data_IF_032759020781
#
_entry.id   IF_032759020781
#
_cell.length_a   1.000
_cell.length_b   1.000
_cell.length_c   1.000
_cell.angle_alpha   90.00
_cell.angle_beta   90.00
_cell.angle_gamma   90.00
#
_symmetry.space_group_name_H-M   'P 1'
#
loop_
_entity.id
_entity.type
_entity.pdbx_description
1 polymer ?
#
# COMPACT_ATOMS: atom_id res chain seq x y z
N UNK A 1 -1.74 -0.36 -30.07
CA UNK A 1 -1.45 -1.81 -30.49
C UNK A 1 -1.99 -2.44 -28.74
N UNK A 2 -2.71 -3.45 -28.30
CA UNK A 2 -2.84 -4.39 -27.17
C UNK A 2 -1.35 -4.87 -26.37
N UNK A 3 -1.11 -4.39 -25.09
CA UNK A 3 0.09 -5.04 -24.34
C UNK A 3 -0.28 -5.44 -23.04
N UNK A 4 0.31 -5.86 -22.54
CA UNK A 4 0.39 -6.03 -20.71
C UNK A 4 0.95 -5.03 -20.46
N UNK A 5 0.61 -4.30 -19.02
CA UNK A 5 0.93 -3.18 -18.73
C UNK A 5 1.61 -3.51 -17.14
N UNK A 6 2.90 -2.79 -17.89
CA UNK A 6 4.08 -2.95 -16.89
C UNK A 6 4.14 -2.31 -15.59
N UNK A 7 3.52 -1.81 -15.34
CA UNK A 7 3.31 -0.78 -14.23
C UNK A 7 2.74 -1.40 -12.79
N UNK A 8 1.58 -2.38 -13.23
CA UNK A 8 0.58 -3.16 -12.30
C UNK A 8 1.51 -3.60 -10.93
N UNK A 9 1.21 -3.58 -9.95
CA UNK A 9 1.54 -3.44 -9.04
C UNK A 9 -0.06 -4.34 -7.91
N UNK A 10 -0.65 -4.82 -8.28
CA UNK A 10 -2.12 -5.48 -7.27
C UNK A 10 -2.98 -5.67 -8.74
N UNK A 11 -3.57 -6.44 -7.61
CA UNK A 11 -4.52 -7.35 -8.84
C UNK A 11 -4.49 -8.46 -9.50
N UNK A 12 -4.85 -8.76 -10.62
CA UNK A 12 -4.71 -10.49 -11.44
C UNK A 12 -3.54 -9.78 -12.61
N UNK A 13 -2.64 -10.58 -13.02
CA UNK A 13 -1.90 -9.70 -14.03
C UNK A 13 -1.68 -10.70 -15.12
N UNK A 14 -1.80 -10.44 -16.75
CA UNK A 14 -1.37 -11.02 -17.63
C UNK A 14 -0.57 -11.46 -17.83
N UNK A 15 0.57 -12.43 -17.10
CA UNK A 15 1.24 -13.36 -16.96
C UNK A 15 1.16 -14.71 -16.89
N UNK A 16 1.99 -15.38 -17.43
CA UNK A 16 2.33 -17.14 -17.69
C UNK A 16 0.74 -17.78 -18.06
N UNK A 17 0.64 -17.20 -18.75
CA UNK A 17 -1.24 -17.36 -19.38
C UNK A 17 -2.17 -17.08 -18.54
N UNK A 18 -1.99 -16.27 -17.36
CA UNK A 18 -3.22 -15.91 -16.73
C UNK A 18 -4.32 -14.83 -17.91
N UNK A 19 -5.43 -14.55 -17.20
CA UNK A 19 -6.02 -13.56 -17.00
C UNK A 19 -5.61 -12.03 -16.46
N UNK A 20 -5.53 -11.06 -17.07
CA UNK A 20 -5.31 -10.11 -16.59
C UNK A 20 -5.59 -8.59 -17.60
N UNK A 21 -5.50 -7.82 -17.09
CA UNK A 21 -5.60 -6.41 -18.01
C UNK A 21 -4.72 -6.35 -19.13
N UNK A 22 -4.91 -5.57 -20.01
CA UNK A 22 -4.33 -4.88 -21.21
C UNK A 22 -4.64 -3.28 -21.10
N UNK A 23 -3.09 -3.00 -21.79
CA UNK A 23 -3.81 -1.51 -22.02
C UNK A 23 -3.12 -0.87 -23.24
N UNK A 24 -3.67 -0.08 -24.39
CA UNK A 24 -3.33 0.32 -25.15
C UNK A 24 -2.83 1.84 -25.65
N UNK A 25 -2.10 2.57 -26.23
CA UNK A 25 -1.10 3.66 -26.65
C UNK A 25 -1.72 4.79 -26.83
N UNK A 26 -3.24 4.68 -26.32
CA UNK A 26 -3.92 5.96 -26.75
C UNK A 26 -4.92 6.19 -24.75
N UNK A 27 -3.83 5.31 -24.28
CA UNK A 27 -4.06 5.21 -22.60
C UNK A 27 -5.29 5.12 -22.06
N UNK A 28 -5.96 3.62 -22.62
CA UNK A 28 -7.05 2.80 -22.04
C UNK A 28 -6.19 1.75 -21.32
N UNK A 29 -6.86 1.70 -20.58
CA UNK A 29 -6.81 -0.03 -19.56
C UNK A 29 -7.68 -0.39 -19.57
N UNK A 30 -7.71 -2.02 -19.86
CA UNK A 30 -8.44 -3.03 -20.25
C UNK A 30 -8.48 -3.99 -19.20
N UNK A 31 -9.09 -3.44 -17.95
CA UNK A 31 -9.66 -4.46 -17.08
C UNK A 31 -10.67 -5.87 -17.40
N UNK A 32 -10.38 -6.86 -17.76
CA UNK A 32 -11.23 -8.27 -17.86
C UNK A 32 -12.27 -8.14 -16.70
N UNK A 33 -13.43 -8.41 -17.09
CA UNK A 33 -14.51 -8.70 -16.14
C UNK A 33 -13.88 -9.87 -14.90
N UNK A 34 -14.81 -10.07 -13.95
CA UNK A 34 -14.56 -10.92 -13.16
C UNK A 34 -15.36 -11.53 -13.23
N UNK A 35 -15.44 -12.90 -12.76
CA UNK A 35 -16.39 -14.51 -12.53
C UNK A 35 -17.54 -13.47 -11.28
N UNK A 36 -18.52 -14.41 -11.43
CA UNK A 36 -19.21 -14.22 -9.74
C UNK A 36 -19.65 -12.87 -9.35
N UNK A 37 -20.30 -12.23 -11.27
CA UNK A 37 -21.11 -10.79 -11.06
C UNK A 37 -19.99 -9.44 -10.13
N UNK A 38 -18.60 -9.92 -10.27
CA UNK A 38 -17.70 -8.88 -9.63
C UNK A 38 -17.52 -7.77 -10.43
N UNK A 39 -17.16 -8.30 -11.47
CA UNK A 39 -16.94 -7.35 -12.72
C UNK A 39 -17.92 -6.75 -13.60
N UNK A 40 -19.65 -7.24 -13.20
CA UNK A 40 -20.41 -6.33 -13.64
C UNK A 40 -21.37 -5.90 -12.80
N UNK A 41 -20.47 -6.06 -11.34
CA UNK A 41 -20.74 -4.40 -10.13
C UNK A 41 -19.96 -3.20 -10.51
N UNK A 42 -18.64 -3.82 -10.70
CA UNK A 42 -17.68 -2.70 -11.28
C UNK A 42 -18.22 -2.20 -12.76
N UNK A 43 -18.84 -2.73 -13.53
CA UNK A 43 -18.85 -1.65 -14.47
C UNK A 43 -20.97 -1.01 -13.66
N UNK A 44 -21.39 -1.51 -13.36
CA UNK A 44 -22.46 -1.21 -13.04
C UNK A 44 -22.71 0.41 -11.49
N UNK A 45 -20.70 0.19 -11.31
CA UNK A 45 -20.21 1.28 -10.50
C UNK A 45 -20.10 2.30 -11.33
N UNK A 46 -19.92 2.13 -11.73
CA UNK A 46 -18.95 2.97 -13.04
C UNK A 46 -19.61 4.00 -13.79
N UNK A 47 -20.63 2.91 -14.49
CA UNK A 47 -21.58 3.64 -14.93
C UNK A 47 -22.45 4.54 -14.34
N UNK A 48 -23.63 4.21 -12.95
CA UNK A 48 -23.72 5.18 -12.20
C UNK A 48 -23.03 6.46 -11.76
N UNK A 49 -21.83 5.48 -11.09
CA UNK A 49 -21.05 6.99 -10.75
C UNK A 49 -20.82 8.16 -11.69
N UNK A 50 -20.19 7.95 -12.56
CA UNK A 50 -20.33 8.78 -14.00
C UNK A 50 -21.31 9.48 -14.86
N UNK A 51 -22.57 9.05 -14.33
CA UNK A 51 -23.78 9.87 -14.30
C UNK A 51 -24.37 11.03 -12.85
N UNK A 52 -23.70 10.74 -12.20
CA UNK A 52 -24.53 11.03 -10.65
C UNK A 52 -23.73 12.30 -10.64
N UNK A 53 -24.81 13.59 -10.48
CA UNK A 53 -24.61 15.26 -10.12
C UNK A 53 -24.22 15.31 -9.15
N UNK A 54 -24.20 14.35 -7.90
CA UNK A 54 -24.17 14.61 -6.46
C UNK A 54 -22.87 14.67 -6.47
N UNK A 55 -21.89 13.92 -7.10
CA UNK A 55 -21.07 14.17 -6.66
C UNK A 55 -19.77 14.99 -7.20
N UNK A 56 -18.89 16.21 -6.63
CA UNK A 56 -18.40 17.17 -7.00
C UNK A 56 -17.23 16.78 -7.89
N UNK A 57 -17.02 17.69 -9.14
CA UNK A 57 -16.29 17.59 -9.90
C UNK A 57 -14.63 17.11 -9.29
N UNK A 58 -14.40 17.92 -8.50
CA UNK A 58 -12.79 17.98 -7.68
C UNK A 58 -13.07 16.38 -7.12
N UNK A 59 -13.91 15.80 -6.72
CA UNK A 59 -13.97 13.99 -6.37
C UNK A 59 -13.72 13.48 -7.36
N UNK A 60 -14.78 13.72 -9.06
CA UNK A 60 -14.50 12.84 -9.90
C UNK A 60 -13.27 12.68 -10.44
N UNK A 61 -11.81 13.17 -10.38
CA UNK A 61 -11.23 13.40 -10.57
C UNK A 61 -10.38 12.73 -10.06
N UNK A 62 -10.48 11.94 -8.79
CA UNK A 62 -9.77 10.64 -8.13
C UNK A 62 -10.36 9.78 -8.23
N UNK A 63 -10.74 9.47 -9.22
CA UNK A 63 -11.61 7.94 -9.74
C UNK A 63 -10.91 8.12 -11.60
N UNK A 64 -10.67 6.59 -12.13
CA UNK A 64 -10.14 6.63 -13.01
C UNK A 64 -11.77 7.07 -14.12
N UNK A 65 -11.39 7.57 -15.48
CA UNK A 65 -12.28 7.80 -16.05
C UNK A 65 -12.76 6.22 -16.83
N UNK A 66 -13.98 6.35 -17.00
CA UNK A 66 -14.46 5.03 -17.70
C UNK A 66 -15.71 5.56 -18.73
N UNK A 67 -15.14 4.43 -19.47
CA UNK A 67 -15.18 4.48 -21.50
C UNK A 67 -15.89 3.27 -21.96
N UNK A 68 -16.68 2.50 -20.90
CA UNK A 68 -17.65 2.07 -21.45
C UNK A 68 -16.67 0.33 -20.87
N UNK A 69 -17.84 -0.68 -21.88
CA UNK A 69 -17.18 -2.40 -21.96
C UNK A 69 -17.01 -2.44 -23.38
N UNK A 70 -16.11 -2.86 -23.29
CA UNK A 70 -15.60 -3.67 -24.64
C UNK A 70 -15.08 -4.95 -24.69
N UNK A 71 -15.50 -5.99 -26.03
CA UNK A 71 -15.05 -7.27 -26.34
C UNK A 71 -13.74 -7.50 -26.87
N UNK A 72 -12.77 -8.21 -26.36
CA UNK A 72 -11.38 -8.27 -26.35
C UNK A 72 -10.71 -9.52 -26.71
N UNK A 73 -10.08 -9.79 -27.20
CA UNK A 73 -9.29 -11.26 -27.30
C UNK A 73 -8.26 -11.20 -26.00
N UNK A 74 -8.60 -12.10 -25.20
CA UNK A 74 -8.25 -12.00 -23.49
C UNK A 74 -6.52 -12.66 -23.15
N UNK A 75 -5.87 -12.17 -22.37
CA UNK A 75 -4.59 -11.73 -22.00
C UNK A 75 -4.23 -13.53 -22.04
N UNK A 76 -4.83 -14.83 -21.62
CA UNK A 76 -4.72 -15.99 -21.48
C UNK A 76 -5.16 -16.94 -22.92
N UNK A 77 -5.35 -15.97 -23.85
CA UNK A 77 -5.40 -16.63 -25.10
C UNK A 77 -6.85 -17.46 -25.28
N UNK A 78 -7.73 -17.38 -24.15
CA UNK A 78 -9.48 -18.50 -24.09
C UNK A 78 -10.13 -17.49 -25.12
N UNK A 79 -9.74 -16.71 -25.80
CA UNK A 79 -10.66 -16.19 -26.91
C UNK A 79 -11.21 -14.38 -26.40
N UNK A 80 -12.67 -13.78 -26.96
CA UNK A 80 -12.96 -12.83 -27.20
C UNK A 80 -13.90 -13.00 -24.92
N UNK A 81 -13.21 -11.89 -24.75
CA UNK A 81 -14.09 -11.63 -23.28
C UNK A 81 -14.41 -10.18 -23.10
N UNK A 82 -15.66 -9.92 -21.92
CA UNK A 82 -15.41 -8.62 -21.36
C UNK A 82 -14.63 -7.96 -20.84
N UNK A 83 -14.35 -6.73 -21.63
CA UNK A 83 -13.52 -6.02 -20.57
C UNK A 83 -14.21 -4.72 -19.94
N UNK A 84 -14.00 -4.20 -19.03
CA UNK A 84 -14.70 -2.47 -18.40
C UNK A 84 -13.30 -1.80 -18.77
N UNK A 85 -13.32 -0.63 -19.43
CA UNK A 85 -12.30 0.10 -20.34
C UNK A 85 -12.24 1.11 -19.38
N UNK A 86 -11.15 1.67 -18.49
CA UNK A 86 -10.80 2.84 -17.97
C UNK A 86 -10.04 3.92 -18.26
N UNK A 87 -9.63 4.82 -17.56
CA UNK A 87 -7.94 5.63 -17.70
C UNK A 87 -7.03 4.53 -17.37
N UNK A 88 -5.50 4.45 -18.04
CA UNK A 88 -4.75 3.95 -18.05
C UNK A 88 -3.78 5.30 -17.38
N UNK A 89 -3.66 5.25 -16.12
CA UNK A 89 -3.35 6.58 -15.02
C UNK A 89 -2.25 6.43 -15.05
N UNK A 90 -1.22 5.72 -15.31
CA UNK A 90 -0.07 5.57 -15.69
C UNK A 90 0.54 6.40 -17.12
N UNK A 91 0.00 6.32 -18.23
CA UNK A 91 0.07 5.99 -19.68
C UNK A 91 0.78 7.36 -20.08
N UNK A 92 0.91 8.95 -19.40
CA UNK A 92 1.63 9.92 -19.46
C UNK A 92 2.55 9.76 -18.80
N UNK A 93 3.24 8.43 -17.80
CA UNK A 93 4.72 8.87 -17.70
C UNK A 93 5.51 7.62 -17.60
N UNK A 94 6.67 8.10 -17.57
CA UNK A 94 7.98 7.52 -18.28
C UNK A 94 8.68 6.14 -16.93
N UNK A 95 8.27 6.61 -16.16
CA UNK A 95 8.71 6.20 -15.11
C UNK A 95 8.49 6.41 -13.51
N UNK A 96 7.02 5.94 -13.82
CA UNK A 96 5.74 5.58 -12.50
C UNK A 96 5.96 4.94 -11.20
N UNK A 97 6.85 5.72 -10.11
CA UNK A 97 6.02 4.84 -9.08
C UNK A 97 4.80 4.72 -8.41
N UNK A 98 4.15 3.55 -8.17
CA UNK A 98 3.06 3.30 -8.01
C UNK A 98 2.87 2.74 -6.69
N UNK A 99 1.82 2.96 -6.15
CA UNK A 99 1.56 1.89 -4.62
C UNK A 99 -0.11 2.11 -4.46
N UNK A 100 -0.05 0.45 -4.62
CA UNK A 100 -1.75 0.44 -4.08
C UNK A 100 -1.67 -0.01 -2.41
N UNK A 101 -2.61 0.87 -2.00
CA UNK A 101 -3.76 0.20 -0.87
C UNK A 101 -4.83 -0.07 -0.03
N UNK A 102 -4.82 -0.97 -0.20
CA UNK A 102 -6.45 -1.16 0.16
C UNK A 102 -6.82 -0.56 1.64
N UNK A 103 -7.66 -0.03 1.61
CA UNK A 103 -8.56 0.88 2.52
C UNK A 103 -9.79 -0.11 3.38
N UNK A 104 -9.48 -0.03 4.65
CA UNK A 104 -10.72 -0.53 5.27
C UNK A 104 -10.21 -1.45 6.64
N UNK A 105 -11.00 -1.36 7.80
CA UNK A 105 -10.34 -2.60 8.69
C UNK A 105 -10.93 -3.81 8.79
N UNK A 106 -12.07 -4.15 7.58
CA UNK A 106 -12.71 -4.96 7.21
C UNK A 106 -13.00 -5.07 5.24
N UNK A 107 -12.62 -6.01 4.82
CA UNK A 107 -12.96 -5.97 3.35
C UNK A 107 -14.01 -6.84 2.92
N UNK A 108 -14.83 -7.08 3.80
CA UNK A 108 -15.91 -7.87 3.63
C UNK A 108 -16.86 -6.73 3.89
N UNK A 109 -18.42 -7.04 3.80
CA UNK A 109 -19.49 -6.71 3.62
C UNK A 109 -20.35 -7.26 4.16
N UNK A 110 -21.73 -6.47 4.79
CA UNK A 110 -22.59 -7.71 5.80
C UNK A 110 -23.47 -8.68 4.77
N UNK A 111 -23.67 -8.03 3.09
CA UNK A 111 -24.36 -9.02 2.42
C UNK A 111 -23.72 -10.02 1.93
N UNK A 112 -22.45 -10.27 2.35
CA UNK A 112 -21.43 -11.09 1.12
C UNK A 112 -21.89 -12.52 2.04
N UNK A 113 -21.20 -12.86 1.05
CA UNK A 113 -21.58 -15.00 1.16
C UNK A 113 -20.85 -15.02 2.70
N UNK A 114 -21.21 -16.16 3.11
CA UNK A 114 -20.06 -16.69 4.57
C UNK A 114 -19.00 -16.89 3.95
N UNK A 115 -18.85 -17.53 2.98
CA UNK A 115 -17.35 -18.07 2.62
C UNK A 115 -16.22 -16.78 1.70
N UNK A 116 -16.87 -15.82 1.67
CA UNK A 116 -16.56 -14.38 1.01
C UNK A 116 -15.83 -13.90 2.41
N UNK A 117 -16.92 -13.56 3.08
CA UNK A 117 -16.47 -13.42 5.02
C UNK A 117 -15.40 -14.06 5.45
N UNK A 118 -15.31 -15.19 5.63
CA UNK A 118 -14.34 -16.45 6.36
C UNK A 118 -13.32 -15.63 5.58
N UNK A 119 -13.18 -15.75 4.23
CA UNK A 119 -12.14 -15.71 3.33
C UNK A 119 -11.49 -14.48 3.62
N UNK A 120 -11.77 -13.06 3.50
CA UNK A 120 -11.80 -11.84 3.91
C UNK A 120 -11.57 -11.79 5.63
N UNK A 121 -11.96 -12.11 6.24
CA UNK A 121 -11.50 -11.95 7.85
C UNK A 121 -10.49 -12.81 7.81
N UNK A 122 -10.52 -13.78 7.49
CA UNK A 122 -8.71 -14.39 7.68
C UNK A 122 -7.18 -13.60 7.20
N UNK A 123 -7.86 -13.39 6.02
CA UNK A 123 -6.63 -11.72 5.17
C UNK A 123 -6.33 -10.85 5.90
N UNK A 124 -7.62 -10.27 6.59
CA UNK A 124 -8.06 -8.79 7.44
C UNK A 124 -7.27 -8.92 9.00
N UNK A 125 -7.27 -10.24 8.98
CA UNK A 125 -6.33 -10.84 10.85
C UNK A 125 -5.02 -10.85 10.75
N UNK A 126 -4.81 -11.24 9.05
CA UNK A 126 -2.96 -11.67 8.36
C UNK A 126 -2.31 -10.81 8.31
N UNK A 127 -2.91 -9.32 7.95
CA UNK A 127 -2.53 -7.89 7.47
C UNK A 127 -2.58 -7.01 8.37
N UNK A 128 -2.15 -5.90 7.94
CA UNK A 128 -2.57 -4.54 8.26
C UNK A 128 -3.69 -4.30 8.60
N UNK A 129 -4.26 -4.50 7.93
CA UNK A 129 -5.98 -4.23 7.75
C UNK A 129 -6.09 -3.70 8.52
N UNK A 130 -6.30 -4.85 9.83
CA UNK A 130 -7.46 -4.86 10.94
C UNK A 130 -6.59 -4.45 11.75
N UNK A 131 -5.44 -3.94 11.91
CA UNK A 131 -5.05 -2.73 13.13
C UNK A 131 -4.50 -1.82 12.47
N UNK A 132 -4.49 -1.01 11.39
CA UNK A 132 -3.99 0.40 11.15
C UNK A 132 -5.31 0.42 9.99
N UNK A 133 -6.29 -0.16 9.53
CA UNK A 133 -7.69 0.53 8.85
C UNK A 133 -6.99 0.04 7.19
N UNK A 134 -5.78 -0.43 6.86
CA UNK A 134 -5.08 0.05 5.34
C UNK A 134 -4.75 -1.36 5.34
N UNK A 135 -3.92 -1.73 4.42
CA UNK A 135 -2.60 -2.65 3.70
C UNK A 135 -2.15 -1.96 2.52
N UNK A 136 -0.50 -1.93 2.67
CA UNK A 136 -0.24 -2.27 1.13
C UNK A 136 -0.46 -3.48 0.67
N UNK A 137 -0.94 -3.19 -0.74
CA UNK A 137 -1.15 -4.23 -1.64
C UNK A 137 -0.22 -4.92 -2.47
N UNK A 138 0.54 -3.71 -3.29
CA UNK A 138 1.54 -3.83 -3.81
C UNK A 138 2.26 -2.53 -4.24
N UNK A 139 3.51 -2.47 -4.53
CA UNK A 139 3.92 -1.31 -5.22
C UNK A 139 5.22 -0.93 -5.75
N UNK A 140 5.43 -0.77 -6.61
CA UNK A 140 6.76 -0.50 -7.68
C UNK A 140 7.51 0.74 -7.16
N UNK A 141 8.86 1.24 -7.08
CA UNK A 141 9.32 2.56 -6.91
C UNK A 141 10.23 2.39 -8.12
N UNK A 142 10.51 3.46 -8.91
CA UNK A 142 11.73 3.78 -9.80
C UNK A 142 12.41 4.18 -8.92
N UNK A 143 14.26 3.69 -8.95
CA UNK A 143 15.32 4.28 -8.69
C UNK A 143 15.89 4.99 -9.34
N UNK A 144 16.60 4.28 -10.72
CA UNK A 144 17.08 5.13 -11.36
C UNK A 144 17.63 4.47 -12.95
N UNK A 145 18.06 4.80 -13.67
CA UNK A 145 18.71 3.80 -15.08
C UNK A 145 19.14 1.90 -14.70
N UNK A 146 20.26 2.46 -13.50
CA UNK A 146 21.04 1.65 -13.22
C UNK A 146 20.35 0.26 -12.83
N UNK A 147 19.58 0.38 -11.33
CA UNK A 147 18.47 -0.31 -10.37
C UNK A 147 17.20 -0.74 -10.87
N UNK A 148 16.77 0.07 -11.90
CA UNK A 148 15.88 0.37 -12.06
C UNK A 148 14.14 0.21 -11.26
N UNK A 149 13.35 -0.89 -11.12
CA UNK A 149 12.20 -0.32 -10.40
C UNK A 149 12.26 -1.50 -9.24
N UNK A 150 12.42 -1.25 -8.03
CA UNK A 150 12.27 -1.68 -6.81
C UNK A 150 10.82 -2.23 -6.36
N UNK A 151 10.61 -3.36 -6.97
CA UNK A 151 8.99 -4.34 -6.67
C UNK A 151 9.25 -5.51 -5.49
N UNK A 152 8.70 -5.05 -4.44
CA UNK A 152 8.78 -6.52 -3.18
C UNK A 152 7.98 -7.32 -3.57
N UNK A 153 8.28 -8.46 -3.48
CA UNK A 153 7.15 -9.83 -3.54
C UNK A 153 5.80 -9.03 -2.44
N UNK A 154 4.72 -9.32 -3.01
CA UNK A 154 3.44 -9.08 -2.90
C UNK A 154 2.92 -10.20 -1.31
N UNK A 155 3.26 -11.16 -1.17
CA UNK A 155 3.14 -11.50 0.23
C UNK A 155 4.38 -10.70 1.09
N UNK A 156 5.40 -10.40 0.88
CA UNK A 156 5.90 -9.79 1.67
C UNK A 156 4.85 -8.07 2.34
N UNK A 157 4.86 -7.55 1.24
CA UNK A 157 4.45 -6.26 1.36
C UNK A 157 2.56 -6.31 2.32
N UNK A 158 2.06 -7.82 1.74
CA UNK A 158 0.83 -7.71 2.67
C UNK A 158 0.94 -7.88 3.94
N UNK A 159 2.23 -8.79 4.79
CA UNK A 159 2.06 -8.80 5.90
C UNK A 159 3.49 -8.14 6.64
N UNK A 160 2.86 -6.21 6.69
CA UNK A 160 3.84 -5.83 7.11
C UNK A 160 3.22 -5.12 8.71
N UNK A 161 4.15 -5.09 9.55
CA UNK A 161 3.66 -4.22 10.52
C UNK A 161 3.49 -2.47 10.45
N UNK A 162 2.99 -2.02 11.38
CA UNK A 162 2.40 -0.60 11.65
C UNK A 162 4.06 0.27 11.00
N UNK A 163 5.78 -0.45 11.64
CA UNK A 163 6.96 0.20 11.39
C UNK A 163 7.24 -0.26 10.71
N UNK A 164 6.81 -1.72 10.04
CA UNK A 164 7.46 -1.51 8.11
C UNK A 164 6.50 -0.80 7.41
N UNK A 165 5.04 -0.65 7.18
CA UNK A 165 4.36 0.18 6.91
C UNK A 165 5.23 1.90 6.79
N UNK A 166 5.73 1.78 7.56
CA UNK A 166 6.56 3.62 7.41
C UNK A 166 7.53 3.65 7.18
N UNK A 167 8.34 2.48 7.19
CA UNK A 167 9.53 2.11 6.45
C UNK A 167 9.08 2.39 4.74
N UNK A 168 8.42 1.42 4.37
CA UNK A 168 7.86 1.56 3.07
C UNK A 168 7.15 3.31 2.58
N UNK A 169 6.43 3.34 3.70
CA UNK A 169 6.00 5.06 2.82
C UNK A 169 7.17 5.67 2.52
N UNK A 170 8.20 5.79 3.36
CA UNK A 170 8.93 6.59 3.74
C UNK A 170 9.96 6.46 2.15
N UNK A 171 10.31 5.19 2.06
CA UNK A 171 10.50 4.40 0.85
C UNK A 171 10.41 4.79 -0.29
N UNK A 172 8.97 4.79 -0.84
CA UNK A 172 8.43 5.61 -1.72
C UNK A 172 8.31 6.99 -2.19
N UNK A 173 8.88 8.07 -0.99
CA UNK A 173 9.76 8.97 -1.46
C UNK A 173 10.98 9.39 -1.22
N UNK A 174 12.03 8.51 -1.62
CA UNK A 174 12.94 8.70 -1.18
C UNK A 174 13.85 8.89 -2.52
N UNK A 175 15.36 9.03 -2.67
CA UNK A 175 16.01 9.14 -3.57
C UNK A 175 17.05 8.04 -3.83
N UNK A 176 17.30 7.97 -2.30
CA UNK A 176 17.89 6.11 -2.19
C UNK A 176 17.07 4.99 -2.12
N UNK A 177 16.76 4.59 -3.06
CA UNK A 177 16.19 3.12 -3.16
C UNK A 177 17.58 2.32 -2.28
N UNK A 178 17.16 1.47 -1.60
CA UNK A 178 18.17 0.63 -0.93
C UNK A 178 18.76 -0.15 -1.84
N UNK A 179 19.96 -0.77 -2.19
CA UNK A 179 20.92 -1.82 -2.43
C UNK A 179 20.83 -2.53 -1.06
N UNK A 180 21.05 -1.86 0.08
CA UNK A 180 21.24 -2.11 1.19
C UNK A 180 20.18 -1.89 2.30
N UNK A 181 19.44 -3.15 2.34
CA UNK A 181 18.08 -3.35 3.56
C UNK A 181 18.61 -2.48 4.96
N UNK A 182 19.60 -1.71 5.44
CA UNK A 182 19.99 -1.01 6.43
C UNK A 182 19.95 0.06 6.10
N UNK A 183 20.23 0.64 4.83
CA UNK A 183 20.29 2.14 4.71
C UNK A 183 18.92 2.66 4.88
N UNK A 184 18.85 3.85 6.02
CA UNK A 184 17.67 4.57 6.15
C UNK A 184 16.44 5.24 5.14
N UNK A 185 15.66 5.19 4.47
CA UNK A 185 14.89 6.18 3.39
C UNK A 185 15.27 7.28 3.91
N UNK A 186 15.96 8.29 2.87
CA UNK A 186 16.13 9.77 3.08
C UNK A 186 15.24 10.33 3.29
N UNK A 187 13.98 10.37 2.65
CA UNK A 187 12.68 11.22 2.01
C UNK A 187 12.82 12.49 1.72
N UNK A 188 13.39 12.45 0.77
CA UNK A 188 13.91 13.78 0.12
C UNK A 188 13.50 13.92 -1.09
N UNK A 189 12.07 13.32 -1.49
CA UNK A 189 10.91 13.49 -2.42
C UNK A 189 9.78 14.09 -1.65
N UNK A 190 9.98 13.59 0.15
CA UNK A 190 8.21 14.20 0.58
C UNK A 190 7.92 15.43 0.34
N UNK A 191 8.32 16.50 0.41
CA UNK A 191 7.63 17.67 0.11
C UNK A 191 6.83 17.65 -1.44
N UNK A 192 7.67 17.32 -2.07
CA UNK A 192 7.44 17.44 -3.73
C UNK A 192 5.88 16.58 -3.92
N UNK A 193 6.22 15.24 -3.39
CA UNK A 193 5.08 14.09 -3.80
C UNK A 193 4.10 14.23 -2.71
N UNK A 194 4.24 14.07 -1.32
CA UNK A 194 3.06 14.30 -0.19
C UNK A 194 2.92 15.71 -0.40
N UNK A 195 3.63 16.63 0.11
CA UNK A 195 3.31 17.68 0.33
C UNK A 195 2.98 19.00 -0.62
N UNK A 196 2.55 19.88 -0.28
CA UNK A 196 1.74 20.80 -1.21
C UNK A 196 0.41 21.04 -1.58
N UNK A 197 -0.65 22.14 -2.17
CA UNK A 197 -1.69 22.38 -2.52
C UNK A 197 -2.40 20.55 -3.40
N UNK A 198 -1.03 20.47 -4.47
CA UNK A 198 -1.56 19.65 -5.20
C UNK A 198 -1.03 18.02 -4.74
N UNK A 199 -0.48 17.65 -3.87
CA UNK A 199 0.16 16.37 -3.18
C UNK A 199 -0.11 15.45 -3.01
N UNK A 200 -0.42 14.23 -2.61
CA UNK A 200 -0.85 13.08 -2.21
C UNK A 200 -1.50 14.01 -1.11
N UNK A 201 -1.03 14.22 -0.10
CA UNK A 201 -1.35 14.29 1.61
C UNK A 201 -3.22 15.61 1.13
N UNK A 202 -3.04 16.57 0.44
CA UNK A 202 -3.75 17.50 0.09
C UNK A 202 -5.09 16.58 -0.75
N UNK A 203 -5.01 15.71 -1.74
CA UNK A 203 -5.67 14.84 -2.10
C UNK A 203 -6.67 13.79 -1.75
N UNK A 204 -5.76 13.43 -0.33
CA UNK A 204 -6.36 12.77 0.21
C UNK A 204 -7.35 13.36 1.18
N UNK A 205 -6.56 14.42 1.98
CA UNK A 205 -7.76 15.26 2.67
C UNK A 205 -9.18 15.82 2.25
N UNK A 206 -8.69 15.92 1.02
CA UNK A 206 -10.15 16.52 -0.44
C UNK A 206 -11.38 15.04 -0.33
N UNK A 207 -10.40 13.72 -0.57
CA UNK A 207 -11.34 12.56 -0.26
C UNK A 207 -11.52 12.35 1.13
N UNK A 208 -11.49 12.51 1.84
CA UNK A 208 -11.76 12.72 4.07
C UNK A 208 -12.90 13.75 3.88
N UNK A 209 -12.87 14.88 3.44
CA UNK A 209 -14.04 16.03 3.89
C UNK A 209 -15.06 14.94 2.99
N UNK A 210 -15.32 14.58 1.47
CA UNK A 210 -16.14 14.17 1.02
C UNK A 210 -16.68 12.84 1.57
N UNK A 211 -15.57 12.07 2.62
CA UNK A 211 -16.15 10.67 3.12
C UNK A 211 -16.80 11.10 4.56
N UNK A 212 -16.67 12.48 4.68
CA UNK A 212 -16.65 12.84 5.92
C UNK A 212 -18.41 13.23 5.63
N UNK A 213 -19.02 13.26 4.82
CA UNK A 213 -20.59 13.65 4.14
C UNK A 213 -20.87 13.15 3.01
N UNK A 214 -20.38 11.80 2.53
CA UNK A 214 -21.42 11.16 1.83
C UNK A 214 -21.73 9.91 2.55
N UNK A 215 -22.75 9.93 1.84
CA UNK A 215 -23.66 8.62 2.28
C UNK A 215 -24.31 7.36 0.73
N UNK A 216 -23.76 8.01 0.15
CA UNK A 216 -24.11 7.31 -0.89
C UNK A 216 -23.64 6.28 -1.26
N UNK A 217 -22.25 5.56 -0.79
CA UNK A 217 -20.89 4.38 -1.13
C UNK A 217 -21.40 4.13 0.02
N UNK A 218 -20.75 2.78 0.39
CA UNK A 218 -20.16 2.19 0.75
C UNK A 218 -18.65 1.66 0.23
N UNK A 219 -17.48 1.91 0.36
CA UNK A 219 -16.50 0.90 -0.63
C UNK A 219 -15.62 0.20 -0.12
N UNK A 220 -16.00 -1.03 0.13
CA UNK A 220 -15.70 -2.06 0.58
C UNK A 220 -14.53 -2.93 -0.31
N UNK A 221 -13.59 -3.15 0.19
CA UNK A 221 -12.10 -3.86 -0.58
C UNK A 221 -11.79 -3.07 -2.03
N UNK A 222 -11.72 -1.93 -1.64
CA UNK A 222 -11.59 -0.34 -2.57
C UNK A 222 -10.09 -0.31 -2.34
N UNK A 223 -8.97 0.07 -3.14
CA UNK A 223 -7.92 0.42 -2.71
C UNK A 223 -7.95 2.25 -3.19
N UNK A 224 -6.59 2.77 -2.73
CA UNK A 224 -6.21 4.23 -2.99
C UNK A 224 -5.15 4.02 -3.88
N UNK A 225 -5.20 4.36 -4.91
CA UNK A 225 -3.44 4.06 -5.76
C UNK A 225 -3.15 5.12 -5.62
N UNK A 226 -1.53 5.14 -5.27
CA UNK A 226 -0.98 6.51 -5.22
C UNK A 226 0.47 5.92 -6.23
N UNK A 227 0.32 7.06 -7.08
CA UNK A 227 1.39 7.81 -8.44
C UNK A 227 2.19 8.52 -7.96
N UNK A 228 3.43 8.63 -8.47
CA UNK A 228 4.22 9.90 -9.11
C UNK A 228 5.43 9.60 -9.82
N UNK A 229 5.74 11.07 -10.68
CA UNK A 229 6.92 10.38 -11.30
C UNK A 229 8.49 10.96 -11.04
N UNK A 230 9.38 9.88 -10.85
CA UNK A 230 10.16 10.44 -9.65
C UNK A 230 11.27 11.13 -11.15
N UNK A 231 11.44 11.05 -11.57
CA UNK A 231 12.65 11.49 -12.70
C UNK A 231 12.15 13.50 -13.25
N UNK A 232 11.04 13.40 -12.85
CA UNK A 232 10.54 14.61 -12.80
C UNK A 232 10.58 15.41 -11.35
N UNK A 233 10.50 15.07 -10.48
CA UNK A 233 11.28 15.03 -9.18
C UNK A 233 12.27 15.57 -9.12
N UNK A 234 13.41 14.59 -9.78
CA UNK A 234 14.65 14.07 -9.64
C UNK A 234 15.49 15.78 -10.79
N UNK A 235 14.95 16.29 -11.60
CA UNK A 235 15.08 17.34 -12.26
C UNK A 235 14.42 18.86 -11.60
N UNK A 236 13.82 18.35 -10.82
CA UNK A 236 13.31 19.46 -9.91
C UNK A 236 11.96 20.34 -10.54
N UNK A 237 11.33 19.39 -11.24
CA UNK A 237 9.45 19.53 -11.72
C UNK A 237 8.88 19.47 -10.96
N UNK A 238 7.48 19.37 -11.50
CA UNK A 238 6.38 18.90 -10.51
C UNK A 238 6.65 17.39 -10.64
N UNK A 239 5.77 16.37 -9.16
CA UNK A 239 5.71 15.33 -9.23
C UNK A 239 4.62 14.79 -9.88
N UNK A 240 3.93 15.34 -10.40
CA UNK A 240 2.39 15.10 -11.45
C UNK A 240 2.14 13.72 -10.47
N UNK A 241 1.97 14.23 -8.59
CA UNK A 241 1.42 13.17 -7.52
C UNK A 241 0.25 13.07 -8.20
N UNK A 242 -0.19 11.39 -7.70
CA UNK A 242 -1.80 11.51 -8.09
C UNK A 242 -2.84 10.50 -7.32
N UNK A 243 -3.72 11.02 -7.01
CA UNK A 243 -3.95 9.90 -5.95
C UNK A 243 -5.57 9.14 -6.84
N UNK A 244 -5.65 8.43 -6.80
CA UNK A 244 -6.74 7.17 -7.78
C UNK A 244 -7.61 6.31 -7.03
N UNK A 245 -8.83 6.20 -6.65
CA UNK A 245 -9.80 5.16 -6.38
C UNK A 245 -9.70 4.34 -7.24
N UNK A 246 -10.29 2.86 -6.73
CA UNK A 246 -9.78 1.63 -7.75
C UNK A 246 -10.36 0.77 -7.10
N UNK A 247 -10.62 -0.35 -7.99
CA UNK A 247 -11.61 -1.82 -7.61
C UNK A 247 -12.65 -1.65 -7.06
N UNK A 248 -13.76 -1.51 -7.71
CA UNK A 248 -14.65 -1.29 -7.42
C UNK A 248 -16.27 -2.37 -7.25
N UNK A 249 -15.29 -3.34 -7.29
CA UNK A 249 -16.66 -5.03 -7.70
C UNK A 249 -17.30 -4.81 -5.93
N UNK A 250 -16.75 -4.23 -5.16
CA UNK A 250 -17.97 -4.81 -3.67
C UNK A 250 -17.96 -3.67 -3.44
N UNK A 251 -18.35 -2.27 -4.21
CA UNK A 251 -19.38 -1.16 -3.49
C UNK A 251 -20.30 -1.00 -3.58
N UNK A 252 -21.09 -1.18 -1.68
CA UNK A 252 -22.85 -1.36 -2.11
C UNK A 252 -22.62 0.08 -1.70
N UNK A 253 -24.53 -0.47 -1.40
CA UNK A 253 -24.95 1.54 -1.09
C UNK A 253 -25.21 1.73 0.28
N UNK A 254 -24.99 3.30 0.47
CA UNK A 254 -24.87 3.47 2.08
C UNK A 254 -25.89 3.97 2.88
N UNK A 255 -26.97 4.06 2.04
CA UNK A 255 -28.45 4.14 2.37
C UNK A 255 -28.53 4.96 3.84
N UNK A 256 -28.09 6.06 3.18
CA UNK A 256 -27.91 7.43 4.32
C UNK A 256 -27.00 7.41 5.77
N UNK A 257 -26.01 6.37 5.49
CA UNK A 257 -25.07 6.02 6.19
C UNK A 257 -23.50 6.21 5.93
N UNK A 258 -22.71 6.84 6.37
CA UNK A 258 -21.25 7.29 6.36
C UNK A 258 -20.76 5.92 6.68
N UNK A 259 -19.62 5.65 5.48
CA UNK A 259 -18.59 4.31 5.90
C UNK A 259 -17.50 4.73 6.84
N UNK A 260 -18.02 4.64 7.89
CA UNK A 260 -16.76 4.57 8.82
C UNK A 260 -15.26 3.48 8.84
N UNK A 261 -15.78 2.49 7.73
CA UNK A 261 -14.92 1.33 7.40
C UNK A 261 -13.72 1.98 6.64
N UNK A 262 -14.42 2.57 5.21
CA UNK A 262 -13.07 3.22 4.91
C UNK A 262 -13.09 4.95 5.38
N UNK A 263 -13.35 5.57 5.80
CA UNK A 263 -13.56 6.85 6.52
C UNK A 263 -12.14 6.93 7.76
N UNK A 264 -11.96 5.38 8.65
CA UNK A 264 -11.26 4.91 9.42
C UNK A 264 -9.89 4.98 8.67
N UNK A 265 -10.05 4.24 7.92
CA UNK A 265 -9.30 3.49 6.93
C UNK A 265 -8.26 4.54 6.59
N UNK A 266 -8.65 5.60 5.83
CA UNK A 266 -8.22 6.61 5.06
C UNK A 266 -7.64 7.79 6.55
N UNK A 267 -8.28 7.70 7.26
CA UNK A 267 -7.76 9.01 8.72
C UNK A 267 -6.33 8.69 9.10
N UNK A 268 -6.10 6.76 8.85
CA UNK A 268 -5.26 6.54 9.30
C UNK A 268 -3.77 6.49 8.01
N UNK A 269 -4.29 5.97 6.98
CA UNK A 269 -3.42 6.88 5.84
C UNK A 269 -2.53 8.01 6.07
N UNK A 270 -3.65 8.78 6.04
CA UNK A 270 -3.36 10.33 6.05
C UNK A 270 -2.34 10.91 7.08
N UNK A 271 -2.60 9.90 8.59
CA UNK A 271 -1.79 10.24 9.70
C UNK A 271 -0.15 10.25 9.19
N UNK A 272 -0.23 8.28 8.44
CA UNK A 272 1.12 7.66 8.22
C UNK A 272 1.70 8.49 7.77
N UNK A 273 1.24 9.41 6.11
CA UNK A 273 1.78 10.37 5.78
C UNK A 273 1.78 11.57 6.48
N UNK A 274 1.30 12.26 7.18
CA UNK A 274 1.56 13.50 7.81
C UNK A 274 2.42 13.25 8.58
N UNK A 275 2.90 12.36 9.12
CA UNK A 275 3.89 12.10 10.01
C UNK A 275 5.71 12.06 9.53
N UNK A 276 5.79 11.62 7.89
CA UNK A 276 6.63 11.68 7.51
C UNK A 276 6.90 13.01 7.09
N UNK A 277 6.01 13.93 6.64
CA UNK A 277 6.18 15.34 6.46
C UNK A 277 6.75 16.10 7.51
N UNK A 278 6.18 15.83 9.02
CA UNK A 278 6.65 16.48 9.95
C UNK A 278 7.27 16.00 10.71
N UNK A 279 7.81 14.72 10.81
CA UNK A 279 8.84 14.45 11.34
C UNK A 279 10.11 15.54 11.04
N UNK A 280 10.70 16.21 11.61
CA UNK A 280 12.30 16.61 11.33
C UNK A 280 12.82 15.52 11.93
N UNK A 281 14.27 15.43 10.98
CA UNK A 281 15.05 13.82 11.19
C UNK A 281 15.97 13.82 12.19
N UNK A 282 14.99 12.34 12.63
CA UNK A 282 15.68 12.03 14.13
C UNK A 282 16.70 11.13 13.30
N UNK A 283 17.07 11.41 12.14
CA UNK A 283 18.15 10.92 11.88
C UNK A 283 19.82 11.37 11.88
N UNK A 284 19.85 12.38 12.43
CA UNK A 284 21.18 12.86 12.70
C UNK A 284 21.71 12.87 14.21
N UNK A 285 20.44 12.56 15.57
CA UNK A 285 21.11 12.28 16.42
C UNK A 285 21.70 10.92 17.37
N UNK A 286 21.57 9.88 16.47
CA UNK A 286 22.25 8.64 16.74
C UNK A 286 23.81 8.41 16.33
N UNK A 287 24.24 9.35 15.75
CA UNK A 287 25.84 9.29 15.02
C UNK A 287 26.91 10.25 16.27
N UNK A 288 26.07 10.78 17.03
CA UNK A 288 27.00 11.82 18.23
C UNK A 288 27.27 11.09 19.11
N UNK A 289 26.33 9.61 19.24
CA UNK A 289 26.22 9.22 20.38
C UNK A 289 27.36 7.60 20.44
N UNK A 290 28.25 7.80 19.50
CA UNK A 290 29.15 6.35 18.85
C UNK A 290 30.24 6.52 18.99
N UNK A 291 30.43 7.76 18.87
CA UNK A 291 31.97 8.30 19.09
C UNK A 291 32.91 8.97 20.15
N UNK A 292 31.82 8.70 21.10
CA UNK A 292 32.33 8.77 22.45
C UNK A 292 33.23 7.82 23.50
N UNK A 293 33.27 6.51 22.62
CA UNK A 293 33.80 5.71 23.51
C UNK A 293 35.00 4.52 22.91
N UNK A 294 35.61 5.47 22.04
CA UNK A 294 36.78 4.71 21.03
C UNK A 294 38.25 5.94 21.29
N UNK A 295 38.36 6.11 22.58
CA UNK A 295 39.45 6.97 23.03
C UNK A 295 40.35 6.82 24.09
N UNK A 296 40.29 5.45 24.17
CA UNK A 296 41.32 5.11 25.59
C UNK A 296 42.02 4.45 25.34
N UNK A 297 43.16 3.96 24.70
CA UNK A 297 43.76 3.11 24.43
C UNK A 297 45.24 3.90 25.09
N UNK A 298 45.39 2.67 26.44
CA UNK A 298 47.13 1.93 26.68
C UNK A 298 48.15 3.43 27.37
N UNK A 299 48.34 2.61 28.41
CA UNK A 299 49.44 2.64 29.35
C UNK A 299 49.79 2.14 30.52
N UNK A 300 49.85 0.70 31.45
CA UNK A 300 51.90 0.13 31.12
C UNK A 300 51.51 -1.61 31.37
N UNK A 301 52.19 -2.13 31.10
CA UNK A 301 53.00 -3.36 31.61
C UNK A 301 54.41 -2.88 32.59
N UNK A 302 54.28 -4.12 33.17
CA UNK A 302 54.37 -5.58 33.74
C UNK A 302 54.71 -5.81 35.08
N UNK A 303 54.11 -6.85 35.57
CA UNK A 303 54.69 -8.00 36.10
C UNK A 303 54.10 -9.24 37.26
N UNK A 304 54.33 -10.40 37.01
CA UNK A 304 54.85 -11.29 37.93
C UNK A 304 53.14 -11.95 38.61
N UNK A 305 53.30 -13.29 38.05
CA UNK A 305 53.03 -14.56 39.04
C UNK A 305 51.45 -15.06 39.49
N UNK A 306 51.34 -16.66 38.95
CA UNK A 306 50.81 -17.58 40.04
C UNK A 306 49.70 -17.73 40.05
N UNK A 307 49.45 -19.09 39.29
CA UNK A 307 48.47 -20.56 40.09
C UNK A 307 46.98 -20.43 39.20
N UNK A 308 46.70 -21.83 38.81
CA UNK A 308 45.47 -22.87 38.93
C UNK A 308 44.29 -22.53 39.50
N UNK A 309 43.45 -22.62 38.57
CA UNK A 309 42.62 -23.71 38.53
C UNK A 309 41.24 -23.36 37.56
N UNK A 310 40.73 -24.37 37.16
CA UNK A 310 39.48 -24.60 36.47
C UNK A 310 38.99 -25.36 36.57
N UNK A 311 37.52 -25.42 36.87
CA UNK A 311 36.65 -26.34 36.61
C UNK A 311 35.31 -26.04 37.65
N UNK A 312 33.95 -25.87 36.80
CA UNK A 312 32.45 -26.66 36.92
C UNK A 312 32.24 -26.07 38.00
N UNK A 313 30.54 -25.99 38.51
CA UNK A 313 29.66 -26.38 37.48
C UNK A 313 28.21 -25.54 38.45
N UNK A 314 27.25 -25.61 37.81
CA UNK A 314 26.18 -25.25 38.10
C UNK A 314 25.88 -25.35 39.36
N UNK A 315 24.46 -24.40 39.46
CA UNK A 315 23.10 -24.45 40.14
C UNK A 315 22.01 -23.87 40.21
N UNK A 316 20.94 -24.45 39.96
CA UNK A 316 19.40 -23.78 40.53
C UNK A 316 18.07 -23.22 39.52
N UNK A 317 17.67 -24.63 39.18
CA UNK A 317 15.91 -24.29 38.78
C UNK A 317 15.24 -24.95 39.81
N UNK A 318 14.43 -23.98 40.30
CA UNK A 318 13.81 -24.44 41.21
C UNK A 318 11.88 -24.21 40.98
N UNK A 319 11.51 -25.96 41.72
CA UNK A 319 9.95 -26.01 41.63
C UNK A 319 8.94 -25.04 41.66
N UNK A 320 7.68 -24.60 41.56
CA UNK A 320 6.73 -24.34 42.24
C UNK A 320 5.49 -25.62 41.50
N UNK A 321 5.00 -26.21 42.22
CA UNK A 321 3.61 -27.20 42.10
C UNK A 321 2.22 -26.08 42.36
N UNK A 322 1.61 -26.70 41.36
CA UNK A 322 -0.10 -26.36 42.29
C UNK A 322 -1.07 -27.91 41.52
N UNK A 323 -1.25 -28.31 42.31
CA UNK A 323 -2.47 -29.45 41.78
C UNK A 323 -3.81 -28.76 42.46
N UNK A 324 -4.82 -29.21 41.40
CA UNK A 324 -6.29 -29.26 41.24
C UNK A 324 -7.34 -29.96 40.14
N UNK A 325 -7.37 -31.18 40.60
CA UNK A 325 -8.61 -31.44 39.77
C UNK A 325 -9.81 -31.02 40.28
N UNK A 326 -10.86 -31.32 39.42
CA UNK A 326 -12.47 -31.52 39.50
C UNK A 326 -13.53 -31.35 38.81
N UNK A 327 -14.21 -32.52 38.24
CA UNK A 327 -14.91 -32.78 37.28
C UNK A 327 -16.36 -31.98 37.79
N UNK A 328 -16.78 -31.97 36.50
CA UNK A 328 -18.21 -32.08 36.35
C UNK A 328 -19.63 -31.46 36.27
N UNK A 329 -19.85 -30.82 34.95
CA UNK A 329 -21.54 -31.18 34.84
C UNK A 329 -21.45 -30.14 33.47
#
# INVERSE_FOLDING_TARGET
MLKVPDHQVAGHQARNGQLGPLIDDSGRFYKPLQDDDRGSKEVAFYSSFSSNTRVPDHIRRLFPVFHGTQLLEASDGSGLRPHLVLEDVVSSRSHPSVMDIKIGSRTWYPEASEDYIQRCFKKDRETSSLSLGFRISGLQVYGNEESGFWKPERKLVQNLSAADVRVVLKKFVSSNLPVDPNSDPDCSFAASVYGGSTGILAQLLELKAWFEDQTMYHLNSCSVLLVYEKEKVLKGERSDAEVKLIDFAHVTEGKDIIDHNFLGGLCSLIKFISEILTSPDECTTKACLRDSEKDKEILTSPDESTTKVCLQDSDKNTNYSENGTIEGM
#
